data_IF_425487366295
#
_entry.id   IF_425487366295
#
_cell.length_a   1.000
_cell.length_b   1.000
_cell.length_c   1.000
_cell.angle_alpha   90.00
_cell.angle_beta   90.00
_cell.angle_gamma   90.00
#
_symmetry.space_group_name_H-M   'P 1'
#
loop_
_entity.id
_entity.type
_entity.pdbx_description
1 polymer ?
#
# COMPACT_ATOMS: atom_id res chain seq x y z
N UNK A 1 -8.47 -12.00 23.67
CA UNK A 1 -8.94 -12.45 22.36
C UNK A 1 -7.67 -13.50 21.83
N UNK A 2 -7.86 -14.99 21.67
CA UNK A 2 -7.55 -15.65 21.37
C UNK A 2 -6.26 -15.50 19.70
N UNK A 3 -5.05 -15.88 19.80
CA UNK A 3 -4.57 -15.37 18.19
C UNK A 3 -5.34 -16.52 17.06
N UNK A 4 -4.90 -15.69 15.81
CA UNK A 4 -5.99 -16.53 15.01
C UNK A 4 -5.79 -17.56 14.62
N UNK A 5 -6.66 -18.58 13.68
CA UNK A 5 -5.78 -19.82 13.37
C UNK A 5 -4.84 -20.36 12.55
N UNK A 6 -4.19 -21.15 12.82
CA UNK A 6 -2.97 -21.48 12.14
C UNK A 6 -3.47 -22.63 11.62
N UNK A 7 -2.90 -23.40 10.37
CA UNK A 7 -3.13 -23.74 9.64
C UNK A 7 -1.72 -24.56 8.87
N UNK A 8 -1.27 -25.29 9.05
CA UNK A 8 0.09 -25.75 8.39
C UNK A 8 -0.13 -26.15 6.80
N UNK A 9 0.92 -25.68 6.51
CA UNK A 9 1.29 -25.43 5.42
C UNK A 9 2.24 -25.92 5.17
N UNK A 10 2.22 -27.11 3.68
CA UNK A 10 2.84 -28.26 3.18
C UNK A 10 3.69 -27.21 1.38
N UNK A 11 3.04 -26.02 1.38
CA UNK A 11 3.32 -25.48 0.48
C UNK A 11 5.24 -24.63 0.44
N UNK A 12 5.83 -24.69 -0.82
CA UNK A 12 6.80 -24.28 -0.61
C UNK A 12 7.57 -22.94 -0.63
N UNK A 13 8.36 -22.09 0.27
CA UNK A 13 8.52 -21.02 -0.18
C UNK A 13 9.42 -20.51 -0.92
N UNK A 14 9.31 -21.18 -2.32
CA UNK A 14 10.20 -20.72 -3.78
C UNK A 14 10.17 -19.21 -4.31
N UNK A 15 10.53 -18.61 -4.87
CA UNK A 15 10.32 -17.13 -5.11
C UNK A 15 9.66 -17.65 -6.75
N UNK A 16 8.59 -16.90 -6.98
CA UNK A 16 7.89 -16.93 -7.98
C UNK A 16 8.32 -15.46 -9.20
N UNK A 17 9.48 -16.34 -9.94
CA UNK A 17 9.82 -15.40 -11.14
C UNK A 17 8.59 -14.97 -11.81
N UNK A 18 7.28 -15.26 -12.10
CA UNK A 18 6.15 -14.81 -12.95
C UNK A 18 5.75 -13.48 -12.00
N UNK A 19 5.99 -13.42 -10.65
CA UNK A 19 5.48 -11.74 -10.34
C UNK A 19 6.37 -11.09 -10.91
N UNK A 20 7.26 -10.93 -11.19
CA UNK A 20 8.16 -9.58 -11.98
C UNK A 20 7.45 -9.25 -12.90
N UNK A 21 6.57 -10.03 -13.64
CA UNK A 21 5.71 -9.32 -14.90
C UNK A 21 4.22 -8.91 -14.72
N UNK A 22 3.76 -9.12 -13.50
CA UNK A 22 2.54 -9.39 -13.05
C UNK A 22 2.09 -7.53 -12.84
N UNK A 23 3.25 -6.72 -12.66
CA UNK A 23 2.89 -5.04 -12.37
C UNK A 23 3.91 -4.16 -13.87
N UNK A 24 3.01 -3.84 -14.56
CA UNK A 24 3.70 -3.02 -16.00
C UNK A 24 4.46 -2.02 -15.36
N UNK A 25 5.81 -1.91 -15.84
CA UNK A 25 6.67 -0.77 -15.68
C UNK A 25 6.07 0.18 -15.81
N UNK A 26 5.50 0.71 -17.23
CA UNK A 26 4.91 1.65 -17.51
C UNK A 26 3.73 2.08 -16.58
N UNK A 27 3.69 3.36 -15.59
CA UNK A 27 2.60 3.56 -14.75
C UNK A 27 1.39 3.61 -15.66
N UNK A 28 1.12 3.68 -16.89
CA UNK A 28 -0.05 4.42 -17.08
C UNK A 28 -0.84 2.93 -17.64
N UNK A 29 -0.46 1.55 -17.33
CA UNK A 29 -1.19 0.61 -17.88
C UNK A 29 -1.11 0.23 -16.69
N UNK A 30 -2.75 -0.13 -16.39
CA UNK A 30 -3.53 -1.22 -15.52
C UNK A 30 -3.20 -2.14 -15.20
N UNK A 31 -3.24 -3.14 -14.17
CA UNK A 31 -3.58 -4.69 -13.91
C UNK A 31 -4.33 -4.59 -12.70
N UNK A 32 -4.67 -6.21 -12.29
CA UNK A 32 -5.61 -6.49 -11.41
C UNK A 32 -4.38 -6.95 -10.15
N UNK A 33 -4.64 -5.95 -8.93
CA UNK A 33 -3.79 -6.51 -7.59
C UNK A 33 -4.37 -7.67 -7.40
N UNK A 34 -5.39 -8.27 -7.76
CA UNK A 34 -5.62 -9.95 -7.07
C UNK A 34 -4.48 -10.83 -7.63
N UNK A 35 -4.15 -10.75 -8.88
CA UNK A 35 -2.90 -11.38 -9.13
C UNK A 35 -1.72 -11.25 -8.21
N UNK A 36 -1.17 -10.41 -7.95
CA UNK A 36 -0.32 -10.19 -6.77
C UNK A 36 -0.36 -11.08 -5.45
N UNK A 37 -1.68 -10.61 -5.36
CA UNK A 37 -2.23 -11.64 -4.26
C UNK A 37 -2.05 -12.84 -4.07
N UNK A 38 -2.76 -12.92 -5.22
CA UNK A 38 -2.97 -14.64 -5.27
C UNK A 38 -1.49 -15.26 -5.11
N UNK A 39 -0.24 -14.51 -5.55
CA UNK A 39 0.88 -15.56 -6.15
C UNK A 39 1.87 -15.17 -4.39
N UNK A 40 1.48 -14.16 -3.77
CA UNK A 40 2.15 -13.85 -2.52
C UNK A 40 1.66 -15.10 -1.57
N UNK A 41 -0.01 -14.91 -1.45
CA UNK A 41 -0.80 -16.01 -0.14
C UNK A 41 -0.46 -17.01 -0.93
N UNK A 42 -1.22 -17.96 0.27
CA UNK A 42 -1.35 -19.68 -0.40
C UNK A 42 -1.99 -19.58 -1.13
N UNK A 43 -1.94 -20.76 -2.37
CA UNK A 43 -2.59 -21.21 -3.12
C UNK A 43 -4.40 -20.94 -3.20
N UNK A 44 -5.35 -20.66 -3.95
CA UNK A 44 -6.80 -20.48 -3.69
C UNK A 44 -6.95 -20.29 -2.12
N UNK A 45 -6.71 -19.17 -1.59
CA UNK A 45 -6.79 -18.92 0.08
C UNK A 45 -7.11 -17.41 -0.04
N UNK A 46 -7.47 -17.02 -0.82
CA UNK A 46 -7.88 -15.61 -0.67
C UNK A 46 -9.43 -15.13 -0.76
N UNK A 47 -9.94 -14.64 0.30
CA UNK A 47 -11.21 -14.82 0.40
C UNK A 47 -11.48 -13.13 0.18
N UNK A 48 -11.74 -12.66 -0.68
CA UNK A 48 -11.67 -11.34 -0.82
C UNK A 48 -13.64 -10.95 -0.25
N UNK A 49 -13.45 -10.03 0.33
CA UNK A 49 -14.59 -8.96 0.80
C UNK A 49 -15.31 -7.69 0.22
N UNK A 50 -16.47 -7.62 0.09
CA UNK A 50 -17.58 -6.36 -0.73
C UNK A 50 -16.47 -6.27 -1.97
N UNK A 51 -16.47 -7.21 -2.68
CA UNK A 51 -15.88 -6.89 -3.84
C UNK A 51 -16.46 -6.18 -5.66
N UNK A 52 -17.89 -5.89 -5.06
CA UNK A 52 -19.06 -5.10 -5.50
C UNK A 52 -18.76 -3.56 -4.78
N UNK A 53 -18.24 -3.26 -3.21
CA UNK A 53 -18.23 -2.23 -3.07
C UNK A 53 -17.03 -1.38 -3.02
N UNK A 54 -16.98 -0.35 -3.41
CA UNK A 54 -15.50 0.30 -3.27
C UNK A 54 -14.08 -0.08 -4.06
N UNK A 55 -14.45 -0.71 -5.53
CA UNK A 55 -14.03 -1.80 -5.42
C UNK A 55 -12.19 -1.36 -6.21
N UNK A 56 -12.26 0.17 -6.10
CA UNK A 56 -10.97 0.98 -6.21
C UNK A 56 -10.15 0.26 -5.40
N UNK A 57 -10.76 -0.25 -4.35
CA UNK A 57 -9.48 -0.88 -2.56
C UNK A 57 -9.91 -2.42 -2.62
N UNK A 58 -8.86 -3.52 -2.87
CA UNK A 58 -9.40 -4.89 -2.21
C UNK A 58 -9.25 -5.35 -0.96
N UNK A 59 -10.02 -5.72 0.14
CA UNK A 59 -9.63 -6.29 1.10
C UNK A 59 -10.06 -8.03 1.59
N UNK A 60 -9.10 -8.16 2.49
CA UNK A 60 -9.74 -9.72 2.41
C UNK A 60 -9.21 -10.88 3.37
N UNK A 61 -9.45 -11.98 3.60
CA UNK A 61 -8.34 -12.72 4.42
C UNK A 61 -7.74 -13.92 3.33
N UNK A 62 -6.97 -14.26 3.72
CA UNK A 62 -5.77 -15.33 3.19
C UNK A 62 -4.95 -16.16 4.02
N UNK A 63 -4.52 -17.17 3.60
CA UNK A 63 -3.20 -17.41 4.46
C UNK A 63 -2.09 -17.32 3.77
N UNK A 64 -0.80 -16.84 4.76
CA UNK A 64 0.52 -17.03 4.50
C UNK A 64 1.24 -18.04 5.41
N UNK A 65 1.78 -18.77 4.43
CA UNK A 65 2.65 -19.98 5.08
C UNK A 65 1.40 -20.27 6.65
N UNK A 66 0.50 -20.70 5.98
CA UNK A 66 -0.64 -21.08 7.08
C UNK A 66 -1.22 -20.06 8.27
N UNK A 67 -0.23 -19.41 8.21
CA UNK A 67 -0.77 -18.26 9.15
C UNK A 67 -2.18 -17.00 8.54
N UNK A 68 -3.13 -17.08 9.28
CA UNK A 68 -4.41 -16.39 8.85
C UNK A 68 -3.76 -14.70 8.85
N UNK A 69 -4.15 -13.77 7.71
CA UNK A 69 -4.08 -12.44 7.56
C UNK A 69 -4.63 -11.84 6.79
N UNK A 70 -5.00 -10.56 7.35
CA UNK A 70 -5.96 -9.45 6.42
C UNK A 70 -5.56 -8.67 5.67
N UNK A 71 -5.66 -9.06 4.24
CA UNK A 71 -5.11 -8.24 3.07
C UNK A 71 -5.99 -6.81 2.77
N UNK A 72 -4.92 -5.65 2.80
CA UNK A 72 -5.53 -4.88 2.06
C UNK A 72 -4.61 -4.07 0.74
N UNK A 73 -5.39 -4.04 -0.49
CA UNK A 73 -4.15 -3.63 -1.43
C UNK A 73 -5.45 -2.36 -1.84
N UNK A 74 -4.58 -1.70 -2.94
CA UNK A 74 -4.83 -0.40 -3.83
C UNK A 74 -5.19 -1.59 -4.87
N UNK A 75 -6.23 -1.21 -5.79
CA UNK A 75 -6.86 -1.99 -7.12
C UNK A 75 -7.01 -1.16 -8.20
N UNK A 76 -5.59 -1.00 -9.12
CA UNK A 76 -5.14 -0.08 -10.30
C UNK A 76 -5.86 -0.08 -11.30
N UNK A 77 -6.49 -1.84 -11.52
CA UNK A 77 -8.12 -1.67 -12.28
C UNK A 77 -8.52 -0.78 -12.26
N UNK A 78 -9.37 -0.19 -11.31
CA UNK A 78 -10.09 0.77 -10.59
C UNK A 78 -9.53 2.04 -10.44
N UNK A 79 -10.30 3.04 -11.09
CA UNK A 79 -9.62 4.27 -11.14
C UNK A 79 -8.34 4.76 -10.53
N UNK A 80 -7.54 4.04 -11.34
CA UNK A 80 -5.77 4.04 -10.80
C UNK A 80 -5.60 3.76 -9.34
N UNK A 81 -6.24 2.80 -8.62
CA UNK A 81 -5.89 2.40 -7.45
C UNK A 81 -6.38 3.88 -6.28
N UNK A 82 -7.05 5.12 -6.81
CA UNK A 82 -7.24 6.06 -5.93
C UNK A 82 -8.09 5.92 -4.87
N UNK A 83 -7.78 6.51 -3.94
CA UNK A 83 -8.73 6.27 -2.27
C UNK A 83 -9.81 7.05 -2.54
N UNK A 84 -11.19 7.39 -2.59
CA UNK A 84 -12.21 7.83 -2.27
C UNK A 84 -12.58 7.81 -0.92
N UNK A 85 -13.84 8.37 -0.55
CA UNK A 85 -14.69 8.03 0.90
C UNK A 85 -14.97 6.96 0.98
N UNK A 86 -15.71 6.23 -0.03
CA UNK A 86 -16.26 4.50 0.23
C UNK A 86 -14.41 3.96 0.37
N UNK A 87 -13.89 3.92 -0.55
CA UNK A 87 -12.87 3.05 -0.08
C UNK A 87 -11.94 3.62 1.59
N UNK A 88 -11.86 4.72 1.84
CA UNK A 88 -11.47 5.09 3.26
C UNK A 88 -11.96 4.41 3.98
N UNK A 89 -13.47 4.21 4.37
CA UNK A 89 -14.32 3.76 4.95
C UNK A 89 -13.97 1.98 5.31
N UNK A 90 -14.52 1.51 3.80
CA UNK A 90 -13.93 0.52 3.56
C UNK A 90 -12.53 -0.54 4.14
N UNK A 91 -11.26 0.37 4.05
CA UNK A 91 -10.36 -0.13 4.58
C UNK A 91 -10.45 0.34 5.83
N UNK A 92 -11.00 1.52 6.51
CA UNK A 92 -10.53 1.77 7.88
C UNK A 92 -11.50 0.81 8.30
N UNK A 93 -12.76 0.39 8.12
CA UNK A 93 -13.48 -0.58 8.88
C UNK A 93 -12.34 -1.85 8.81
N UNK A 94 -12.23 -2.33 8.15
CA UNK A 94 -11.27 -3.54 7.95
C UNK A 94 -10.42 -4.10 8.83
N UNK A 95 -9.25 -3.01 8.86
CA UNK A 95 -7.87 -3.05 9.11
C UNK A 95 -8.58 -2.57 10.89
N UNK A 96 -9.16 -2.18 11.10
CA UNK A 96 -10.13 -2.56 13.03
C UNK A 96 -10.55 -3.68 13.09
N UNK A 97 -11.75 -4.43 12.13
CA UNK A 97 -11.71 -5.51 12.59
C UNK A 97 -10.62 -6.69 12.90
N UNK A 98 -9.73 -6.71 11.45
CA UNK A 98 -8.20 -7.11 11.81
C UNK A 98 -7.93 -7.34 13.18
N UNK A 99 -7.49 -5.75 13.65
CA UNK A 99 -7.02 -5.80 15.01
C UNK A 99 -7.87 -5.99 16.36
N UNK A 100 -8.96 -5.90 16.09
CA UNK A 100 -10.45 -6.90 17.28
C UNK A 100 -9.71 -8.31 17.44
N UNK A 101 -9.37 -8.85 16.21
CA UNK A 101 -9.72 -10.62 16.28
C UNK A 101 -8.12 -11.24 15.84
N UNK A 102 -6.66 -10.24 16.49
CA UNK A 102 -5.40 -10.36 16.10
C UNK A 102 -4.86 -10.50 14.91
N UNK A 103 -5.29 -10.71 13.92
CA UNK A 103 -5.23 -10.64 12.64
C UNK A 103 -4.47 -9.39 12.10
N UNK A 104 -2.97 -10.13 11.52
CA UNK A 104 -1.74 -9.53 11.23
C UNK A 104 -2.30 -9.21 9.76
N UNK A 105 -1.90 -7.91 9.62
CA UNK A 105 -2.43 -7.23 7.99
C UNK A 105 -0.95 -7.08 7.09
N UNK A 106 -1.50 -7.70 6.08
CA UNK A 106 -0.72 -7.12 4.49
C UNK A 106 -0.99 -6.23 3.70
N UNK A 107 -0.17 -5.01 3.57
CA UNK A 107 -1.00 -4.29 2.84
C UNK A 107 0.28 -4.36 1.52
N UNK A 108 -0.63 -3.84 0.49
CA UNK A 108 -0.45 -3.91 -1.12
C UNK A 108 -0.39 -2.38 -1.62
N UNK A 109 0.58 -1.59 -1.63
CA UNK A 109 0.37 -0.28 -2.00
C UNK A 109 0.73 -0.11 -3.95
N UNK A 110 -0.04 0.68 -4.27
CA UNK A 110 -0.22 1.43 -5.79
C UNK A 110 -0.99 2.20 -5.84
N UNK A 111 -1.26 3.31 -5.15
CA UNK A 111 -1.70 5.10 -4.80
C UNK A 111 -1.31 5.99 -5.20
N UNK A 112 -1.68 6.64 -6.31
CA UNK A 112 -1.65 7.94 -7.14
C UNK A 112 -2.12 8.90 -5.64
N UNK A 113 -3.06 8.93 -4.87
CA UNK A 113 -4.00 10.10 -4.13
C UNK A 113 -4.93 9.57 -3.62
N UNK A 114 -5.40 10.60 -2.75
CA UNK A 114 -6.47 10.20 -2.63
C UNK A 114 -7.72 11.16 -3.98
N UNK A 115 -9.12 11.10 -4.00
CA UNK A 115 -9.80 11.35 -5.35
C UNK A 115 -9.95 13.11 -4.89
N UNK A 116 -9.42 13.62 -6.33
CA UNK A 116 -10.06 14.93 -5.96
C UNK A 116 -11.16 15.30 -6.71
N UNK A 117 -11.90 16.93 -6.08
CA UNK A 117 -12.96 16.82 -6.76
C UNK A 117 -14.11 17.75 -5.85
N UNK A 118 -14.87 18.57 -6.20
CA UNK A 118 -15.97 19.36 -5.38
C UNK A 118 -16.69 18.23 -4.54
N UNK A 119 -16.99 16.81 -4.96
CA UNK A 119 -17.99 16.18 -4.66
C UNK A 119 -17.69 15.56 -2.89
N UNK A 120 -15.93 15.17 -3.16
CA UNK A 120 -14.98 13.91 -2.01
C UNK A 120 -14.57 15.51 -1.19
N UNK A 121 -14.42 16.82 -1.34
CA UNK A 121 -14.25 17.85 -0.50
C UNK A 121 -15.39 17.50 0.44
N UNK A 122 -16.62 18.23 -0.16
CA UNK A 122 -17.64 17.91 0.58
C UNK A 122 -18.28 17.13 1.16
N UNK A 123 -18.12 16.26 0.27
CA UNK A 123 -18.39 14.81 1.30
C UNK A 123 -18.03 14.37 2.39
N UNK A 124 -16.60 14.89 2.39
CA UNK A 124 -15.86 14.76 3.71
C UNK A 124 -14.81 13.99 3.43
N UNK A 125 -13.86 14.12 2.27
CA UNK A 125 -12.78 13.13 1.92
C UNK A 125 -11.78 13.22 2.77
N UNK A 126 -11.31 14.33 3.48
CA UNK A 126 -10.67 14.27 4.74
C UNK A 126 -10.88 13.39 6.05
N UNK A 127 -11.96 13.81 6.64
CA UNK A 127 -12.30 13.30 7.34
C UNK A 127 -12.28 11.81 6.91
N UNK A 128 -12.92 11.48 5.88
CA UNK A 128 -13.00 9.60 5.79
C UNK A 128 -11.47 9.24 5.73
N UNK A 129 -10.87 10.23 5.15
CA UNK A 129 -9.57 9.59 4.63
C UNK A 129 -8.73 8.91 6.17
N UNK A 130 -8.89 10.47 6.95
CA UNK A 130 -8.74 10.32 8.60
C UNK A 130 -8.88 9.38 9.49
N UNK A 131 -9.90 8.06 8.75
CA UNK A 131 -10.05 7.14 9.25
C UNK A 131 -9.32 5.97 9.19
N UNK A 132 -8.98 5.91 8.27
CA UNK A 132 -7.48 4.70 7.73
C UNK A 132 -6.81 5.08 8.46
N UNK A 133 -6.10 6.17 8.74
CA UNK A 133 -4.81 6.62 9.59
C UNK A 133 -5.22 6.57 10.70
N UNK A 134 -6.53 6.53 11.45
CA UNK A 134 -6.58 6.06 12.86
C UNK A 134 -6.59 4.96 12.96
N UNK A 135 -7.28 3.96 12.03
CA UNK A 135 -7.33 2.77 12.04
C UNK A 135 -5.65 2.08 12.34
N UNK A 136 -5.18 2.02 11.56
CA UNK A 136 -3.46 1.73 11.43
C UNK A 136 -2.76 2.17 12.43
N UNK A 137 -2.69 3.47 12.86
CA UNK A 137 -2.08 4.06 13.99
C UNK A 137 -2.51 3.03 15.01
N UNK A 138 -3.63 2.52 15.31
CA UNK A 138 -4.31 1.95 16.61
C UNK A 138 -4.27 0.74 16.59
N UNK A 139 -4.33 0.20 15.55
CA UNK A 139 -3.68 -1.30 15.01
C UNK A 139 -2.77 -1.73 16.21
N UNK A 140 -2.45 -2.48 16.77
CA UNK A 140 -1.69 -3.29 17.38
C UNK A 140 -0.69 -4.98 16.88
N UNK A 141 -1.65 -5.25 15.96
CA UNK A 141 -0.98 -6.05 14.96
C UNK A 141 0.21 -6.31 14.37
N UNK A 142 0.78 -7.19 13.94
CA UNK A 142 1.87 -7.09 12.97
C UNK A 142 1.13 -6.17 12.02
N UNK A 143 2.08 -5.08 10.74
CA UNK A 143 1.76 -4.46 9.71
C UNK A 143 2.90 -4.74 8.95
N UNK A 144 2.70 -5.40 7.45
CA UNK A 144 3.56 -5.87 6.79
C UNK A 144 3.43 -4.52 5.82
N UNK A 145 3.67 -3.91 5.28
CA UNK A 145 3.51 -3.03 3.86
C UNK A 145 4.21 -3.43 2.23
N UNK A 146 3.84 -3.55 1.42
CA UNK A 146 4.90 -3.64 0.12
C UNK A 146 4.24 -2.74 -0.63
N UNK A 147 5.13 -1.71 -1.24
CA UNK A 147 5.43 -0.91 -2.60
C UNK A 147 5.73 -1.59 -3.86
N UNK A 148 4.39 -1.28 -3.95
CA UNK A 148 4.46 -2.20 -5.60
C UNK A 148 4.71 -1.41 -6.79
N UNK A 149 4.40 -0.71 -6.84
CA UNK A 149 4.86 0.72 -7.83
C UNK A 149 4.41 2.06 -7.07
N UNK A 150 2.84 3.01 -7.59
CA UNK A 150 2.93 4.11 -6.64
C UNK A 150 2.56 4.15 -4.91
N UNK A 151 3.12 5.31 -4.37
CA UNK A 151 2.82 5.88 -3.25
C UNK A 151 3.16 6.96 -2.87
N UNK A 152 2.21 7.93 -3.57
CA UNK A 152 2.28 9.69 -3.49
C UNK A 152 1.01 10.11 -2.42
N UNK A 153 1.96 11.19 -1.79
CA UNK A 153 1.23 12.05 -0.59
C UNK A 153 0.56 11.22 0.46
N UNK A 154 -0.35 12.06 1.00
CA UNK A 154 -0.95 11.52 2.04
C UNK A 154 -2.03 10.20 1.76
N UNK A 155 -2.10 9.47 0.79
CA UNK A 155 -2.67 8.31 0.49
C UNK A 155 -1.61 7.19 0.84
N UNK A 156 -0.45 7.33 0.46
CA UNK A 156 0.84 6.41 0.87
C UNK A 156 0.92 6.77 1.78
N UNK A 157 0.96 7.60 2.82
CA UNK A 157 1.02 7.68 4.25
C UNK A 157 -0.51 6.78 5.16
N UNK A 158 -1.44 6.76 4.40
CA UNK A 158 -2.78 6.63 4.72
C UNK A 158 -2.57 4.92 4.57
N UNK A 159 -2.05 4.25 3.71
CA UNK A 159 -1.86 3.25 3.47
C UNK A 159 -0.86 2.50 4.17
N UNK A 160 -0.48 2.56 5.54
CA UNK A 160 0.34 1.82 6.53
C UNK A 160 1.71 2.36 5.89
N UNK A 161 2.23 3.25 5.75
CA UNK A 161 3.54 3.72 5.63
C UNK A 161 4.60 3.11 7.16
N UNK A 162 5.60 3.25 6.96
CA UNK A 162 6.71 3.32 8.44
C UNK A 162 6.38 4.11 9.06
N UNK A 163 6.47 5.58 9.25
CA UNK A 163 6.01 6.48 10.40
C UNK A 163 4.33 6.32 11.30
N UNK A 164 3.99 5.30 10.15
CA UNK A 164 2.49 5.12 10.52
C UNK A 164 2.34 3.71 11.61
N UNK A 165 3.38 3.31 11.65
CA UNK A 165 3.68 2.44 12.51
C UNK A 165 3.54 1.07 11.65
N UNK A 166 3.64 0.69 10.63
CA UNK A 166 4.09 -0.48 9.82
C UNK A 166 5.19 -1.15 10.34
N UNK A 167 5.38 -2.33 10.47
CA UNK A 167 6.56 -3.16 11.47
C UNK A 167 7.54 -3.32 10.49
N UNK A 168 6.99 -3.82 9.02
CA UNK A 168 8.19 -3.79 7.66
C UNK A 168 7.18 -2.85 6.65
N UNK A 169 7.93 -2.06 5.83
CA UNK A 169 7.51 -1.91 4.86
C UNK A 169 8.53 -1.85 3.75
N UNK A 170 8.32 -2.85 2.69
CA UNK A 170 9.43 -3.25 1.05
C UNK A 170 9.38 -2.36 -0.10
N UNK A 171 9.52 -1.79 -0.49
CA UNK A 171 9.61 -1.70 -1.85
C UNK A 171 9.92 -2.68 -3.40
N UNK A 172 9.38 -2.82 -4.39
CA UNK A 172 9.79 -3.36 -5.50
C UNK A 172 10.84 -2.55 -5.98
N UNK A 173 11.76 -2.45 -6.77
CA UNK A 173 12.68 -1.96 -7.71
C UNK A 173 12.20 -0.96 -8.56
N UNK A 174 11.56 -0.77 -8.97
CA UNK A 174 10.31 0.09 -9.92
C UNK A 174 9.31 1.16 -9.01
N UNK A 175 9.31 0.80 -8.03
CA UNK A 175 7.87 1.28 -6.67
C UNK A 175 8.84 3.33 -7.16
N UNK A 176 7.62 4.36 -7.17
CA UNK A 176 7.76 5.76 -7.02
C UNK A 176 7.33 6.09 -5.67
N UNK A 177 8.27 6.45 -4.84
CA UNK A 177 7.54 6.97 -3.73
C UNK A 177 8.06 8.43 -3.14
N UNK A 178 6.86 9.22 -3.64
CA UNK A 178 7.03 10.76 -3.26
C UNK A 178 5.95 11.45 -2.91
N UNK A 179 6.11 12.74 -3.14
CA UNK A 179 4.69 13.49 -2.39
C UNK A 179 3.88 13.62 -3.62
N UNK A 180 4.21 13.53 -4.84
CA UNK A 180 3.17 13.58 -5.83
C UNK A 180 4.14 12.99 -7.02
N UNK A 181 3.45 12.62 -8.57
CA UNK A 181 3.98 12.29 -9.27
C UNK A 181 4.69 12.86 -10.16
N UNK A 182 5.78 12.41 -11.25
CA UNK A 182 6.95 13.26 -11.86
C UNK A 182 6.19 14.30 -12.50
N UNK A 183 5.42 13.58 -13.48
CA UNK A 183 5.07 14.34 -14.00
C UNK A 183 3.89 15.92 -13.60
N UNK A 184 3.14 15.48 -12.45
CA UNK A 184 2.75 16.72 -11.76
C UNK A 184 3.78 17.84 -11.16
N UNK A 185 4.96 17.13 -10.76
CA UNK A 185 5.83 17.62 -9.89
C UNK A 185 6.61 18.76 -10.87
N UNK A 186 6.90 18.25 -11.93
CA UNK A 186 7.63 18.72 -12.89
C UNK A 186 6.78 20.13 -13.54
N UNK A 187 5.47 19.57 -14.01
CA UNK A 187 4.41 21.20 -14.25
C UNK A 187 4.19 22.32 -12.87
N UNK A 188 4.81 22.03 -11.51
CA UNK A 188 4.60 22.59 -10.81
C UNK A 188 5.98 23.01 -10.28
N UNK A 189 7.05 22.60 -10.45
CA UNK A 189 8.55 22.75 -9.48
C UNK A 189 9.01 23.47 -10.98
N UNK A 190 9.06 23.14 -11.88
CA UNK A 190 9.91 23.64 -12.97
C UNK A 190 8.98 24.09 -14.15
N UNK A 191 8.00 24.26 -14.25
CA UNK A 191 6.88 25.39 -15.28
C UNK A 191 8.13 26.75 -15.68
N UNK A 192 8.70 27.27 -14.70
CA UNK A 192 9.37 28.54 -15.57
C UNK A 192 10.71 27.88 -16.36
N UNK A 193 10.98 26.82 -16.34
CA UNK A 193 12.20 26.14 -17.25
C UNK A 193 11.52 25.91 -18.32
N UNK A 194 10.48 24.99 -18.22
CA UNK A 194 9.99 24.31 -19.60
C UNK A 194 9.23 25.31 -20.64
N UNK A 195 8.44 26.40 -19.64
CA UNK A 195 8.16 27.90 -20.29
C UNK A 195 9.30 28.38 -20.78
N UNK A 196 10.21 28.52 -20.79
CA UNK A 196 10.99 29.18 -21.52
C UNK A 196 11.76 27.91 -22.06
N UNK A 197 12.48 26.99 -22.18
CA UNK A 197 13.23 26.05 -23.66
C UNK A 197 12.96 26.23 -24.40
N UNK A 198 13.40 26.46 -25.52
CA UNK A 198 13.51 25.85 -27.34
C UNK A 198 12.76 25.00 -27.40
N UNK A 199 12.77 23.83 -26.98
CA UNK A 199 11.72 22.43 -26.77
C UNK A 199 10.96 22.24 -25.50
N UNK A 200 9.81 23.35 -25.62
CA UNK A 200 9.41 22.61 -24.16
C UNK A 200 8.66 20.99 -23.62
N UNK A 201 8.41 20.55 -24.61
CA UNK A 201 8.21 19.39 -24.34
C UNK A 201 9.21 18.42 -24.32
N UNK A 202 10.28 18.20 -25.16
CA UNK A 202 11.99 17.93 -24.72
C UNK A 202 12.23 18.09 -22.87
N UNK A 203 12.24 19.56 -22.95
CA UNK A 203 12.69 19.75 -21.38
C UNK A 203 11.57 19.29 -20.28
N UNK A 204 10.28 19.66 -20.61
CA UNK A 204 9.41 18.56 -19.66
C UNK A 204 10.14 16.78 -19.40
N UNK A 205 9.81 16.77 -20.77
CA UNK A 205 10.67 14.68 -20.58
C UNK A 205 12.20 14.97 -19.49
N UNK A 206 12.65 15.11 -19.93
CA UNK A 206 14.49 15.59 -18.72
C UNK A 206 14.12 15.85 -17.53
N UNK A 207 13.35 17.32 -17.18
CA UNK A 207 12.90 16.94 -15.87
C UNK A 207 11.80 16.28 -15.46
N UNK A 208 10.78 15.57 -15.82
CA UNK A 208 10.46 14.71 -15.36
C UNK A 208 11.18 13.10 -15.05
N UNK A 209 12.08 12.43 -16.07
CA UNK A 209 13.28 11.61 -15.68
C UNK A 209 13.57 12.46 -14.65
N UNK A 210 14.64 13.67 -14.34
CA UNK A 210 15.58 13.98 -13.17
C UNK A 210 14.55 13.63 -12.13
N UNK A 211 13.24 13.90 -12.30
CA UNK A 211 12.68 14.39 -10.85
C UNK A 211 12.58 12.14 -10.41
N UNK A 212 12.00 11.76 -10.89
CA UNK A 212 12.04 10.22 -11.03
C UNK A 212 13.48 9.89 -10.12
N UNK A 213 14.24 10.18 -11.05
CA UNK A 213 16.10 9.94 -10.37
C UNK A 213 16.11 9.98 -9.17
N UNK A 214 15.75 11.24 -9.01
CA UNK A 214 16.41 12.43 -7.74
C UNK A 214 15.22 11.97 -6.90
N UNK A 215 14.02 12.24 -6.70
CA UNK A 215 13.20 12.19 -5.35
C UNK A 215 12.09 10.90 -5.57
N UNK A 216 11.55 10.08 -6.55
CA UNK A 216 10.96 9.29 -6.89
C UNK A 216 11.07 7.34 -6.27
N UNK A 217 12.54 7.46 -6.36
CA UNK A 217 12.98 6.16 -6.83
C UNK A 217 13.01 5.67 -5.25
N UNK A 218 12.74 4.67 -4.85
CA UNK A 218 12.53 3.13 -3.86
C UNK A 218 13.96 3.57 -3.09
N UNK A 219 14.69 3.64 -3.57
CA UNK A 219 16.34 3.74 -3.00
C UNK A 219 16.62 5.19 -2.25
N UNK A 220 15.68 6.17 -2.87
CA UNK A 220 16.14 7.10 -1.92
C UNK A 220 15.22 7.37 -0.57
N UNK A 221 14.34 6.42 -1.26
CA UNK A 221 13.30 6.01 0.01
C UNK A 221 14.08 5.70 1.40
N UNK A 222 14.43 4.48 0.93
CA UNK A 222 15.36 3.49 1.53
C UNK A 222 16.35 4.29 2.37
N UNK A 223 17.31 5.41 1.76
CA UNK A 223 18.36 6.16 2.21
C UNK A 223 17.59 6.63 3.27
N UNK A 224 16.09 7.03 3.58
CA UNK A 224 16.01 7.98 4.28
C UNK A 224 15.25 6.99 5.49
N UNK A 225 15.29 5.97 5.25
CA UNK A 225 14.57 4.71 6.30
C UNK A 225 12.67 4.58 6.09
N UNK A 226 12.30 5.59 5.01
CA UNK A 226 10.99 5.06 4.86
C UNK A 226 10.25 3.85 4.63
N UNK A 227 11.37 3.25 3.80
CA UNK A 227 11.47 1.88 3.40
C UNK A 227 12.32 0.71 4.08
N UNK A 228 12.45 0.04 4.75
CA UNK A 228 13.49 -0.82 5.55
C UNK A 228 13.89 -1.87 4.85
N UNK A 229 13.20 -1.95 3.27
CA UNK A 229 14.05 -3.01 1.96
C UNK A 229 13.76 -2.89 0.52
N UNK A 230 14.66 -2.65 0.48
CA UNK A 230 13.61 -3.45 -1.46
C UNK A 230 14.20 -4.72 -1.91
N UNK A 231 13.07 -5.51 -2.32
CA UNK A 231 12.51 -6.92 -2.64
C UNK A 231 12.28 -6.87 -3.52
N UNK A 232 13.09 -7.61 -4.37
CA UNK A 232 12.60 -8.26 -5.77
C UNK A 232 11.19 -8.89 -6.12
N UNK A 233 10.14 -8.45 -7.00
CA UNK A 233 9.00 -9.00 -6.58
C UNK A 233 8.70 -10.57 -6.63
N UNK A 234 9.30 -11.19 -7.41
CA UNK A 234 9.85 -12.89 -7.16
C UNK A 234 10.01 -13.29 -5.88
N UNK A 235 10.62 -12.62 -4.49
CA UNK A 235 10.70 -12.43 -3.33
C UNK A 235 10.04 -12.37 -2.56
N UNK A 236 9.13 -11.27 -3.20
CA UNK A 236 7.75 -11.08 -1.67
C UNK A 236 7.33 -11.98 -1.10
N UNK A 237 6.70 -13.09 -1.79
CA UNK A 237 6.05 -14.33 -0.74
C UNK A 237 6.76 -14.76 0.58
N UNK A 238 8.43 -14.66 -0.24
CA UNK A 238 9.36 -15.25 0.92
C UNK A 238 9.76 -14.67 2.27
N UNK A 239 9.93 -13.21 2.22
CA UNK A 239 10.26 -11.79 2.21
C UNK A 239 9.05 -12.37 3.64
N UNK A 240 7.64 -11.83 2.93
CA UNK A 240 6.40 -11.45 3.92
C UNK A 240 6.19 -12.74 5.06
N UNK A 241 6.75 -13.79 4.35
CA UNK A 241 6.65 -14.61 5.28
C UNK A 241 7.65 -15.03 6.85
N UNK A 242 8.70 -14.98 6.32
CA UNK A 242 10.07 -14.45 7.13
C UNK A 242 9.50 -13.30 8.49
N UNK A 243 9.13 -12.12 7.73
CA UNK A 243 8.55 -11.36 8.69
C UNK A 243 7.51 -11.63 9.62
N UNK A 244 6.66 -12.01 8.85
CA UNK A 244 5.57 -12.67 9.86
C UNK A 244 6.00 -13.65 10.60
N UNK A 245 6.39 -14.06 10.66
CA UNK A 245 7.15 -15.32 11.50
C UNK A 245 7.63 -14.61 12.73
N UNK A 246 8.43 -13.57 12.40
CA UNK A 246 9.27 -12.86 13.37
C UNK A 246 8.81 -12.04 13.80
N UNK A 247 7.60 -11.78 13.43
CA UNK A 247 6.66 -10.54 14.28
C UNK A 247 5.24 -11.47 15.34
N UNK A 248 5.42 -13.26 15.39
CA UNK A 248 4.37 -13.84 15.66
C UNK A 248 4.10 -13.54 16.82
N UNK A 249 5.18 -13.10 17.89
CA UNK A 249 5.23 -13.15 18.91
C UNK A 249 5.46 -11.35 19.67
N UNK A 250 4.63 -10.37 18.69
CA UNK A 250 4.05 -9.06 19.14
C UNK A 250 3.33 -8.89 19.88
N UNK A 251 3.98 -8.04 20.87
CA UNK A 251 2.58 -7.51 21.87
C UNK A 251 2.97 -6.36 21.81
N UNK A 252 2.11 -5.60 21.86
CA UNK A 252 2.05 -3.82 21.62
C UNK A 252 1.06 -3.45 23.04
N UNK A 253 1.08 -3.07 23.58
CA UNK A 253 0.39 -2.62 25.12
C UNK A 253 0.54 -0.93 24.76
N UNK A 254 -0.90 -0.51 24.56
CA UNK A 254 -1.70 0.78 24.58
C UNK A 254 -2.04 1.13 25.69
N UNK A 255 -1.56 2.09 26.23
CA UNK A 255 -2.56 3.07 27.86
C UNK A 255 -4.03 3.02 27.49
N UNK A 256 -4.55 2.34 28.39
CA UNK A 256 -5.92 1.96 28.86
C UNK A 256 -7.05 2.79 28.75
N UNK A 257 -8.01 2.77 27.72
CA UNK A 257 -9.35 3.83 27.03
C UNK A 257 -10.08 3.35 27.29
N UNK A 258 -11.52 3.68 27.34
CA UNK A 258 -12.94 3.29 26.97
C UNK A 258 -12.84 2.67 25.84
N UNK A 259 -12.61 3.55 24.85
CA UNK A 259 -13.12 3.36 23.32
C UNK A 259 -11.91 4.68 22.47
N UNK A 260 -11.42 4.48 21.01
CA UNK A 260 -10.42 5.66 20.51
C UNK A 260 -11.69 6.57 20.10
N UNK A 261 -11.10 7.47 19.64
CA UNK A 261 -12.04 8.70 18.98
C UNK A 261 -11.60 8.74 17.31
N UNK A 262 -12.11 8.04 16.76
CA UNK A 262 -12.34 8.00 15.82
C UNK A 262 -13.12 8.93 14.73
N UNK A 263 -12.56 9.65 13.60
CA UNK A 263 -12.87 10.82 13.11
C UNK A 263 -14.54 9.83 12.65
N UNK A 264 -15.38 10.58 12.64
CA UNK A 264 -17.07 10.21 12.61
C UNK A 264 -17.50 11.10 10.92
#
# INVERSE_FOLDING_TARGET
>A
VEDPPFWPCLEPMEDDPELNNVVPADPKISYDVREVINRVVNRQDFFELQPGFAANVVIGFARLQGRSVGVVASQPAVMAGVLDIDASDKVAWFVRFCNAFNIPLLTFVDVPGFLPGVEQEYGGIIRHGAKILFAYSAATVPKLTVVLRKAYGGAYIAMCCKDLGADRVVAWPGAEIAVMGAEGAAEIVFRREIDKADNPQQKRQELIDLYRDTFANPFVAAGRRLVDDIVEPAQTRRYLAQALEALHTKRELRPPKKHGLIPL
#
